data_IF_337813372434
#
_entry.id   IF_337813372434
#
_cell.length_a   1.000
_cell.length_b   1.000
_cell.length_c   1.000
_cell.angle_alpha   90.00
_cell.angle_beta   90.00
_cell.angle_gamma   90.00
#
_symmetry.space_group_name_H-M   'P 1'
#
loop_
_entity.id
_entity.type
_entity.pdbx_description
1 polymer ?
#
# COMPACT_ATOMS: atom_id res chain seq x y z
N UNK A 1 -27.23 -18.76 -67.15
CA UNK A 1 -28.44 -18.42 -65.66
C UNK A 1 -27.55 -19.01 -64.49
N UNK A 2 -26.16 -18.06 -63.77
CA UNK A 2 -25.92 -18.75 -62.22
C UNK A 2 -26.42 -17.53 -61.45
N UNK A 3 -27.17 -17.84 -60.51
CA UNK A 3 -27.16 -17.10 -59.22
C UNK A 3 -26.65 -17.47 -58.48
N UNK A 4 -25.76 -16.14 -58.18
CA UNK A 4 -24.67 -15.85 -57.27
C UNK A 4 -25.05 -16.04 -55.89
N UNK A 5 -25.04 -17.01 -54.86
CA UNK A 5 -25.21 -16.93 -53.43
C UNK A 5 -24.43 -16.01 -52.76
N UNK A 6 -24.53 -14.71 -52.03
CA UNK A 6 -23.95 -13.77 -51.95
C UNK A 6 -23.96 -14.67 -50.04
N UNK A 7 -22.74 -15.04 -49.44
CA UNK A 7 -22.65 -15.63 -48.18
C UNK A 7 -22.68 -13.87 -47.34
N UNK A 8 -23.48 -13.71 -46.27
CA UNK A 8 -23.52 -12.57 -45.85
C UNK A 8 -22.03 -13.37 -44.28
N UNK A 9 -20.89 -12.58 -44.88
CA UNK A 9 -20.06 -12.46 -43.96
C UNK A 9 -20.48 -11.57 -42.50
N UNK A 10 -21.20 -12.55 -41.68
CA UNK A 10 -21.22 -11.93 -40.31
C UNK A 10 -20.34 -11.34 -39.96
N UNK A 11 -19.70 -10.59 -39.69
CA UNK A 11 -18.92 -9.70 -39.17
C UNK A 11 -18.73 -10.11 -37.93
N UNK A 12 -18.22 -10.70 -37.30
CA UNK A 12 -17.88 -11.74 -35.82
C UNK A 12 -17.06 -10.21 -35.02
N UNK A 13 -18.15 -9.49 -34.49
CA UNK A 13 -17.51 -8.43 -34.14
C UNK A 13 -16.49 -8.89 -32.62
N UNK A 14 -15.48 -8.75 -32.81
CA UNK A 14 -14.38 -9.05 -31.98
C UNK A 14 -14.85 -8.54 -30.36
N UNK A 15 -15.31 -9.00 -29.19
CA UNK A 15 -15.60 -8.68 -28.01
C UNK A 15 -14.73 -8.05 -27.38
N UNK A 16 -13.46 -7.88 -27.78
CA UNK A 16 -12.52 -7.28 -27.26
C UNK A 16 -12.23 -5.83 -28.22
N UNK A 17 -12.83 -5.69 -29.32
CA UNK A 17 -12.39 -4.37 -29.73
C UNK A 17 -13.36 -3.00 -29.19
N UNK A 18 -13.84 -3.02 -28.16
CA UNK A 18 -14.78 -2.24 -27.64
C UNK A 18 -14.31 -1.49 -26.34
N UNK A 19 -12.98 -2.15 -26.19
CA UNK A 19 -12.30 -1.44 -25.21
C UNK A 19 -12.08 0.40 -25.64
N UNK A 20 -12.88 1.14 -24.93
CA UNK A 20 -12.64 2.51 -25.08
C UNK A 20 -11.55 2.97 -24.63
N UNK A 21 -10.66 4.03 -25.11
CA UNK A 21 -9.91 4.47 -24.86
C UNK A 21 -9.34 4.77 -23.25
N UNK A 22 -9.73 4.12 -22.41
CA UNK A 22 -9.41 3.84 -20.94
C UNK A 22 -7.91 3.68 -20.88
N UNK A 23 -6.78 4.24 -21.08
CA UNK A 23 -5.63 4.61 -21.00
C UNK A 23 -5.20 2.73 -20.62
N UNK A 24 -4.34 2.65 -21.68
CA UNK A 24 -3.83 1.38 -20.98
C UNK A 24 -2.51 1.43 -20.07
N UNK A 25 -2.69 1.07 -18.92
CA UNK A 25 -2.21 1.42 -17.79
C UNK A 25 -0.58 1.13 -18.47
N UNK A 26 0.43 1.96 -17.68
CA UNK A 26 1.60 1.63 -17.95
C UNK A 26 2.31 0.94 -16.89
N UNK A 27 3.82 0.31 -17.26
CA UNK A 27 4.65 0.17 -16.00
C UNK A 27 4.82 1.48 -14.92
N UNK A 28 5.01 2.62 -15.67
CA UNK A 28 5.00 3.71 -14.67
C UNK A 28 4.04 4.24 -14.31
N UNK A 29 2.89 4.57 -14.66
CA UNK A 29 1.46 4.56 -14.11
C UNK A 29 1.45 3.61 -12.73
N UNK A 30 1.29 2.24 -12.95
CA UNK A 30 1.07 1.24 -11.48
C UNK A 30 2.16 1.53 -10.62
N UNK A 31 3.48 1.96 -11.30
CA UNK A 31 4.92 2.03 -10.19
C UNK A 31 4.22 3.26 -9.29
N UNK A 32 3.87 4.39 -10.01
CA UNK A 32 3.67 5.63 -9.35
C UNK A 32 2.51 5.55 -8.72
N UNK A 33 1.47 4.63 -8.81
CA UNK A 33 0.54 4.61 -7.98
C UNK A 33 0.74 3.57 -6.68
N UNK A 34 1.32 2.52 -7.07
CA UNK A 34 2.39 1.53 -5.58
C UNK A 34 3.02 3.02 -5.15
N UNK A 35 3.82 3.46 -5.44
CA UNK A 35 4.69 4.35 -4.83
C UNK A 35 3.87 5.59 -3.71
N UNK A 36 2.91 5.94 -4.20
CA UNK A 36 1.74 7.44 -4.36
C UNK A 36 0.96 6.77 -3.03
N UNK A 37 0.52 5.30 -2.83
CA UNK A 37 -0.60 4.99 -2.27
C UNK A 37 0.38 4.27 -1.01
N UNK A 38 1.34 3.74 -1.48
CA UNK A 38 2.13 3.04 -0.14
C UNK A 38 3.05 3.94 0.86
N UNK A 39 3.42 5.20 0.51
CA UNK A 39 3.75 6.39 1.32
C UNK A 39 2.45 6.14 2.70
N UNK A 40 1.48 6.86 2.37
CA UNK A 40 0.55 6.51 3.64
C UNK A 40 0.66 5.39 4.44
N UNK A 41 1.01 4.36 4.25
CA UNK A 41 1.30 3.28 4.68
C UNK A 41 2.28 3.52 5.63
N UNK A 42 3.98 3.35 4.86
CA UNK A 42 4.95 3.75 5.35
C UNK A 42 5.31 4.57 5.83
N UNK A 43 4.70 5.98 5.92
CA UNK A 43 4.92 6.78 6.75
C UNK A 43 3.65 7.22 8.11
N UNK A 44 2.91 6.01 8.26
CA UNK A 44 1.80 6.00 9.13
C UNK A 44 2.52 5.94 10.55
N UNK A 45 2.76 6.83 11.66
CA UNK A 45 3.00 6.67 13.04
C UNK A 45 2.48 5.77 13.61
N UNK A 46 2.84 4.65 13.84
CA UNK A 46 2.21 3.21 14.20
C UNK A 46 3.04 3.26 15.31
N UNK A 47 2.80 1.69 15.96
CA UNK A 47 3.83 0.92 16.53
C UNK A 47 5.02 0.60 16.27
N UNK A 48 4.84 0.52 15.15
CA UNK A 48 6.72 -0.08 14.53
C UNK A 48 7.34 1.29 14.03
N UNK A 49 6.98 2.49 14.26
CA UNK A 49 7.54 3.45 13.95
C UNK A 49 8.01 4.27 14.97
N UNK A 50 7.21 4.00 16.67
CA UNK A 50 7.82 4.53 17.39
C UNK A 50 8.78 3.27 18.57
N UNK A 51 8.27 2.00 18.22
CA UNK A 51 9.61 0.94 18.30
C UNK A 51 10.96 1.63 17.55
N UNK A 52 10.91 1.45 16.71
CA UNK A 52 12.17 2.37 15.85
C UNK A 52 12.89 3.17 15.96
N UNK A 53 12.07 4.53 16.39
CA UNK A 53 12.14 5.89 17.42
C UNK A 53 13.43 5.33 19.00
N UNK A 54 12.65 4.62 19.56
CA UNK A 54 12.93 4.03 20.77
C UNK A 54 14.60 3.18 20.81
N UNK A 55 14.54 2.57 19.67
CA UNK A 55 15.71 1.53 19.60
C UNK A 55 17.01 1.87 18.73
N UNK A 56 16.47 3.19 17.92
CA UNK A 56 17.30 4.05 17.54
C UNK A 56 18.41 4.69 18.42
N UNK A 57 18.34 4.83 19.63
CA UNK A 57 19.26 5.23 20.24
C UNK A 57 20.44 4.70 20.61
N UNK A 58 20.95 3.47 20.01
CA UNK A 58 22.27 2.53 20.18
C UNK A 58 22.33 2.22 18.75
N UNK A 59 22.14 1.99 17.71
CA UNK A 59 22.14 1.56 16.30
C UNK A 59 21.73 2.74 15.46
N UNK A 60 21.92 3.26 15.30
CA UNK A 60 21.33 4.73 14.38
C UNK A 60 20.76 4.18 13.58
N UNK A 61 20.66 4.61 11.98
CA UNK A 61 20.48 3.88 10.85
C UNK A 61 20.44 3.01 10.90
N UNK A 62 21.57 1.50 11.29
CA UNK A 62 21.37 0.52 11.24
C UNK A 62 20.30 0.04 11.82
N UNK A 63 19.71 0.38 13.02
CA UNK A 63 18.75 -0.33 13.57
C UNK A 63 17.41 -0.01 13.12
N UNK A 64 17.18 1.17 12.12
CA UNK A 64 16.00 0.93 11.35
C UNK A 64 16.10 0.53 10.39
N UNK A 65 17.48 -0.04 9.81
CA UNK A 65 17.88 -1.18 8.79
C UNK A 65 17.17 -2.75 9.24
N UNK A 66 17.36 -2.60 10.55
CA UNK A 66 17.16 -4.11 11.16
C UNK A 66 15.88 -4.24 11.52
N UNK A 67 15.33 -3.26 11.76
CA UNK A 67 13.69 -3.03 12.20
C UNK A 67 13.15 -3.33 10.73
N UNK A 68 13.18 -2.87 9.65
CA UNK A 68 12.87 -2.60 8.15
C UNK A 68 12.87 -4.46 7.71
N UNK A 69 14.06 -5.08 8.06
CA UNK A 69 13.98 -6.62 8.22
C UNK A 69 13.47 -7.69 8.39
N UNK A 70 13.26 -7.13 9.41
CA UNK A 70 12.30 -7.83 10.84
C UNK A 70 10.43 -6.89 10.41
N UNK A 71 10.17 -6.20 9.64
CA UNK A 71 8.57 -5.72 9.38
C UNK A 71 8.73 -6.58 7.81
N UNK A 72 9.63 -6.79 6.86
CA UNK A 72 9.95 -7.43 5.60
C UNK A 72 9.38 -8.43 6.19
N UNK A 73 9.86 -9.38 7.00
CA UNK A 73 10.10 -10.95 7.19
C UNK A 73 8.53 -11.11 7.55
N UNK A 74 7.55 -10.25 7.74
CA UNK A 74 6.07 -10.37 8.22
C UNK A 74 5.46 -9.57 6.78
N UNK A 75 6.05 -8.94 6.30
CA UNK A 75 4.92 -8.55 5.36
C UNK A 75 4.72 -9.27 3.76
N UNK A 76 6.23 -9.71 3.06
CA UNK A 76 6.22 -10.35 2.39
C UNK A 76 5.04 -11.57 2.13
N UNK A 77 5.12 -12.64 3.38
CA UNK A 77 4.42 -13.72 3.55
C UNK A 77 2.97 -13.25 3.62
N UNK A 78 2.27 -11.95 4.06
CA UNK A 78 1.41 -11.48 3.51
C UNK A 78 0.77 -11.25 2.60
N UNK A 79 1.43 -10.57 1.38
CA UNK A 79 1.50 -9.70 0.45
C UNK A 79 1.40 -10.95 -0.36
N UNK A 80 2.36 -12.29 -0.18
CA UNK A 80 1.30 -13.49 -0.69
C UNK A 80 0.77 -14.37 -0.39
N UNK A 81 0.11 -14.37 0.89
CA UNK A 81 -1.07 -15.15 1.25
C UNK A 81 -2.35 -14.03 0.71
N UNK A 82 -2.42 -13.39 0.71
CA UNK A 82 -3.45 -12.03 0.37
C UNK A 82 -3.71 -12.11 -1.96
N UNK A 83 -2.69 -12.40 -2.15
CA UNK A 83 -2.62 -12.97 -3.65
C UNK A 83 -2.97 -14.07 -3.97
N UNK A 84 -3.21 -15.13 -3.25
CA UNK A 84 -3.92 -16.61 -3.88
C UNK A 84 -5.47 -16.58 -3.83
N UNK A 85 -5.91 -15.63 -3.48
CA UNK A 85 -7.79 -15.77 -3.67
C UNK A 85 -7.66 -15.27 -5.45
N UNK A 86 -6.98 -14.06 -5.76
CA UNK A 86 -6.54 -13.49 -6.80
C UNK A 86 -6.57 -14.33 -8.00
N UNK A 87 -5.47 -15.28 -7.72
CA UNK A 87 -5.08 -16.27 -8.38
C UNK A 87 -6.13 -17.74 -8.70
N UNK A 88 -6.57 -18.25 -7.37
CA UNK A 88 -7.66 -19.14 -7.57
C UNK A 88 -8.54 -18.65 -8.27
N UNK A 89 -8.93 -17.28 -8.22
CA UNK A 89 -11.17 -16.91 -8.68
C UNK A 89 -10.49 -16.44 -9.87
N UNK A 90 -9.86 -17.53 -10.99
CA UNK A 90 -9.87 -16.85 -12.09
C UNK A 90 -10.88 -16.67 -13.50
N UNK A 91 -12.10 -16.91 -13.05
CA UNK A 91 -13.55 -16.75 -13.63
C UNK A 91 -13.97 -15.34 -13.76
N UNK A 92 -13.61 -14.91 -14.95
CA UNK A 92 -14.07 -13.70 -14.97
C UNK A 92 -15.23 -12.94 -14.64
N UNK A 93 -16.02 -13.28 -14.11
CA UNK A 93 -17.32 -12.92 -13.48
C UNK A 93 -17.32 -12.59 -12.19
N UNK A 94 -16.85 -13.77 -11.90
CA UNK A 94 -16.09 -13.60 -10.29
C UNK A 94 -15.40 -12.44 -10.10
N UNK A 95 -13.99 -12.38 -10.89
CA UNK A 95 -13.14 -11.90 -10.72
C UNK A 95 -13.28 -10.01 -10.83
N UNK A 96 -14.55 -9.81 -11.84
CA UNK A 96 -14.73 -8.70 -11.82
C UNK A 96 -15.46 -7.97 -10.75
N UNK A 97 -16.21 -8.86 -10.12
CA UNK A 97 -17.03 -8.40 -8.78
C UNK A 97 -15.92 -8.33 -7.31
N UNK A 98 -15.12 -9.36 -7.62
CA UNK A 98 -14.23 -9.49 -6.71
C UNK A 98 -13.59 -7.79 -6.74
N UNK A 99 -12.93 -7.71 -7.34
CA UNK A 99 -11.49 -6.63 -7.82
C UNK A 99 -12.83 -5.26 -7.49
N UNK A 100 -14.16 -5.15 -8.32
CA UNK A 100 -14.84 -3.96 -7.65
C UNK A 100 -15.14 -3.98 -6.40
N UNK A 101 -15.55 -4.96 -5.44
CA UNK A 101 -15.86 -4.81 -4.50
C UNK A 101 -14.74 -4.12 -3.43
N UNK A 102 -13.20 -5.13 -3.99
CA UNK A 102 -12.11 -4.55 -3.25
C UNK A 102 -11.44 -3.10 -3.17
N UNK A 103 -12.15 -2.56 -4.47
CA UNK A 103 -11.85 -1.36 -5.35
C UNK A 103 -12.90 -0.15 -4.25
N UNK A 104 -13.89 -0.89 -3.81
CA UNK A 104 -14.81 -0.30 -2.97
C UNK A 104 -14.41 0.20 -1.95
N UNK A 105 -13.39 -1.03 -1.22
CA UNK A 105 -13.66 -1.29 0.33
C UNK A 105 -11.95 -0.17 0.38
N UNK A 106 -11.43 -0.67 -0.71
CA UNK A 106 -9.90 0.03 -0.59
C UNK A 106 -10.29 1.82 -0.66
N UNK A 107 -11.27 2.08 -1.69
CA UNK A 107 -11.25 3.43 -2.00
C UNK A 107 -11.97 4.25 -0.83
N UNK A 108 -12.88 3.38 -0.14
CA UNK A 108 -13.39 4.22 1.46
C UNK A 108 -12.47 3.82 2.39
N UNK A 109 -11.81 2.84 2.53
CA UNK A 109 -10.64 2.86 3.25
C UNK A 109 -9.24 4.10 3.05
N UNK A 110 -8.89 4.02 1.98
CA UNK A 110 -7.51 5.53 1.63
C UNK A 110 -8.42 6.10 2.57
N UNK A 111 -9.75 6.75 1.83
CA UNK A 111 -10.10 8.09 2.73
C UNK A 111 -10.36 8.37 3.97
N UNK A 112 -10.77 7.44 4.69
CA UNK A 112 -11.04 7.33 5.75
C UNK A 112 -9.46 7.40 6.70
N UNK A 113 -8.57 6.88 6.55
CA UNK A 113 -6.84 7.06 6.47
C UNK A 113 -6.65 8.66 6.08
N UNK A 114 -7.08 9.10 4.84
CA UNK A 114 -6.88 10.67 4.90
C UNK A 114 -7.56 11.25 6.19
N UNK A 115 -8.86 11.35 6.04
CA UNK A 115 -9.71 12.15 7.18
C UNK A 115 -9.04 11.28 8.62
N UNK A 116 -8.55 10.59 8.77
CA UNK A 116 -7.62 9.70 10.12
C UNK A 116 -6.32 10.89 10.03
N UNK A 117 -5.76 11.21 9.22
CA UNK A 117 -4.71 12.14 9.46
C UNK A 117 -4.93 13.40 9.36
N UNK A 118 -5.90 13.90 8.89
CA UNK A 118 -5.96 15.59 9.27
C UNK A 118 -6.89 15.73 10.39
N UNK A 119 -7.41 14.82 10.85
CA UNK A 119 -8.11 14.90 12.40
C UNK A 119 -6.86 15.09 13.34
N UNK A 120 -6.01 13.71 12.98
CA UNK A 120 -4.82 13.93 14.03
C UNK A 120 -3.98 15.27 13.71
N UNK A 121 -3.89 15.85 12.52
CA UNK A 121 -3.04 17.33 12.67
C UNK A 121 -3.71 18.21 13.46
N UNK A 122 -5.04 18.22 13.28
CA UNK A 122 -5.56 19.18 14.01
C UNK A 122 -6.34 19.03 15.38
N UNK A 123 -6.42 18.11 15.59
CA UNK A 123 -6.16 17.47 17.16
C UNK A 123 -5.28 18.15 17.93
N UNK A 124 -5.01 18.77 18.76
CA UNK A 124 -4.01 19.68 19.97
C UNK A 124 -3.41 18.62 20.81
N UNK A 125 -4.43 17.61 20.98
CA UNK A 125 -4.33 16.45 21.99
C UNK A 125 -3.49 15.60 21.78
N UNK A 126 -1.73 15.89 21.54
CA UNK A 126 -0.99 15.18 21.02
C UNK A 126 -0.02 14.35 22.46
N UNK A 127 -0.76 14.14 23.66
CA UNK A 127 -0.15 13.75 24.82
C UNK A 127 -0.59 12.06 24.94
N UNK A 128 -0.04 11.40 23.67
CA UNK A 128 0.10 10.06 23.60
C UNK A 128 1.14 9.66 24.32
N UNK A 129 1.49 9.62 25.26
CA UNK A 129 2.79 8.77 25.85
C UNK A 129 2.28 7.48 25.49
N UNK A 130 2.92 7.35 24.20
CA UNK A 130 3.59 5.54 23.71
C UNK A 130 4.45 5.40 24.85
N UNK A 131 4.28 4.91 25.98
CA UNK A 131 5.15 4.24 27.06
C UNK A 131 5.30 2.99 26.10
N UNK A 132 5.76 2.51 25.09
CA UNK A 132 6.39 1.34 25.00
C UNK A 132 7.44 1.11 25.68
N UNK A 133 6.97 0.13 27.09
CA UNK A 133 8.21 -0.36 27.73
C UNK A 133 8.45 -1.55 27.03
N UNK A 134 9.56 -1.17 26.33
CA UNK A 134 10.64 -1.34 25.35
C UNK A 134 11.67 -1.99 26.03
N UNK A 135 11.77 -2.27 27.35
CA UNK A 135 12.63 -2.78 27.84
C UNK A 135 13.11 -4.09 28.31
N UNK A 136 12.52 -4.77 27.17
CA UNK A 136 12.75 -6.08 26.36
C UNK A 136 13.04 -6.24 25.40
N UNK A 137 12.64 -5.68 24.82
CA UNK A 137 13.33 -6.27 23.14
C UNK A 137 14.41 -5.46 22.43
N UNK A 138 15.96 -6.23 23.01
CA UNK A 138 16.75 -5.31 22.66
C UNK A 138 17.05 -5.53 21.34
N UNK A 139 16.43 -6.62 20.37
CA UNK A 139 16.74 -7.03 19.06
C UNK A 139 16.13 -6.54 17.84
N UNK A 140 16.05 -5.08 17.15
CA UNK A 140 15.71 -4.46 16.50
C UNK A 140 15.08 -4.96 15.21
N UNK A 141 15.06 -6.78 14.51
CA UNK A 141 14.77 -7.31 13.87
C UNK A 141 13.45 -7.78 14.47
N UNK A 142 13.85 -8.71 16.35
CA UNK A 142 12.75 -9.17 16.46
C UNK A 142 11.45 -7.92 16.86
N UNK A 143 11.83 -6.80 16.91
CA UNK A 143 10.56 -5.52 17.36
C UNK A 143 10.07 -5.53 15.88
N UNK A 144 11.06 -5.08 14.96
CA UNK A 144 9.94 -5.34 13.72
C UNK A 144 9.09 -6.64 12.92
N UNK A 145 9.31 -7.46 13.57
CA UNK A 145 8.81 -8.40 13.42
C UNK A 145 7.11 -8.45 14.35
N UNK A 146 7.35 -8.43 15.68
CA UNK A 146 6.56 -8.31 16.68
C UNK A 146 5.53 -6.99 16.15
N UNK A 147 6.18 -5.61 16.17
CA UNK A 147 5.52 -4.62 15.89
C UNK A 147 4.48 -4.68 14.59
N UNK A 148 5.09 -5.42 13.52
CA UNK A 148 4.55 -5.76 12.42
C UNK A 148 3.04 -6.39 13.01
N UNK A 149 3.12 -7.82 12.76
CA UNK A 149 2.43 -8.48 13.35
C UNK A 149 1.50 -8.86 14.24
N UNK A 150 1.94 -7.71 15.21
CA UNK A 150 0.26 -7.52 16.29
C UNK A 150 -0.29 -6.23 15.68
N UNK A 151 -0.15 -5.31 14.50
CA UNK A 151 -0.49 -3.98 14.26
C UNK A 151 -1.77 -4.19 13.12
N UNK A 152 -2.74 -3.96 14.29
CA UNK A 152 -4.30 -4.17 13.08
C UNK A 152 -4.26 -3.73 12.00
N UNK A 153 -3.51 -2.32 11.72
CA UNK A 153 -3.94 -1.07 11.28
C UNK A 153 -3.06 -1.79 10.24
N UNK A 154 -1.75 -2.59 10.07
CA UNK A 154 -0.76 -3.27 8.94
C UNK A 154 -1.86 -4.45 8.19
N UNK A 155 -2.62 -5.07 8.47
CA UNK A 155 -3.36 -6.11 8.12
C UNK A 155 -4.86 -5.44 7.52
N UNK A 156 -5.18 -4.23 7.69
CA UNK A 156 -6.54 -3.49 7.32
C UNK A 156 -6.00 -3.08 6.31
N UNK A 157 -4.67 -2.27 6.10
CA UNK A 157 -3.96 -1.33 5.55
C UNK A 157 -3.74 -2.76 3.74
N UNK A 158 -3.58 -4.11 4.40
CA UNK A 158 -3.27 -4.49 3.17
C UNK A 158 -4.75 -4.82 2.44
N UNK A 159 -5.49 -5.71 3.28
CA UNK A 159 -6.26 -6.12 3.04
C UNK A 159 -7.21 -5.24 2.44
N UNK A 160 -7.10 -4.02 2.10
CA UNK A 160 -8.19 -2.85 1.91
C UNK A 160 -7.70 -2.22 0.45
N UNK A 161 -6.41 -1.75 0.81
CA UNK A 161 -5.52 -0.60 -0.30
C UNK A 161 -4.42 -1.88 -0.67
N UNK A 162 -3.66 -2.58 -0.15
CA UNK A 162 -3.06 -3.58 -0.74
C UNK A 162 -3.55 -4.83 -1.55
N UNK A 163 -4.30 -5.21 -1.69
CA UNK A 163 -5.22 -6.12 -2.09
C UNK A 163 -5.20 -5.74 -3.72
N UNK A 164 -5.80 -4.27 -3.74
CA UNK A 164 -6.42 -3.38 -4.91
C UNK A 164 -5.14 -3.26 -5.52
N UNK A 165 -3.33 -2.83 -5.27
CA UNK A 165 -2.59 -2.98 -5.58
C UNK A 165 -1.71 -4.24 -6.70
N UNK A 166 -1.66 -5.51 -5.15
CA UNK A 166 -1.90 -6.97 -5.69
C UNK A 166 -2.54 -7.23 -7.12
N UNK A 167 -3.64 -6.97 -7.30
CA UNK A 167 -4.55 -6.86 -8.40
C UNK A 167 -4.15 -6.20 -9.79
N UNK A 168 -3.72 -5.55 -9.11
CA UNK A 168 -3.31 -4.10 -10.65
C UNK A 168 -2.36 -4.60 -11.30
N UNK A 169 -1.32 -5.39 -10.17
CA UNK A 169 -0.03 -5.70 -10.64
C UNK A 169 0.11 -6.86 -11.32
N UNK A 170 -0.39 -7.56 -10.36
CA UNK A 170 -1.25 -9.00 -11.20
C UNK A 170 -1.57 -8.78 -12.53
N UNK A 171 -2.72 -8.36 -13.26
CA UNK A 171 -3.26 -7.94 -14.21
C UNK A 171 -2.63 -7.17 -15.10
N UNK A 172 -1.03 -6.56 -15.21
CA UNK A 172 -0.73 -6.12 -15.92
C UNK A 172 0.49 -6.82 -16.26
N UNK A 173 1.21 -7.62 -15.10
CA UNK A 173 2.11 -8.52 -15.14
C UNK A 173 2.47 -9.72 -15.12
N UNK A 174 1.08 -10.22 -14.97
CA UNK A 174 0.92 -11.62 -14.17
C UNK A 174 1.65 -12.02 -13.07
N UNK A 175 1.18 -13.31 -12.71
CA UNK A 175 1.70 -13.65 -11.31
C UNK A 175 3.14 -14.58 -11.85
N UNK A 176 4.01 -14.78 -11.17
CA UNK A 176 4.56 -13.99 -9.91
C UNK A 176 5.03 -12.69 -10.05
N UNK A 177 5.45 -12.26 -11.40
CA UNK A 177 6.01 -10.84 -11.37
C UNK A 177 5.30 -9.80 -11.11
N UNK A 178 3.79 -9.42 -11.05
CA UNK A 178 3.30 -8.54 -10.65
C UNK A 178 3.53 -8.46 -8.90
N UNK A 179 3.54 -9.93 -8.19
CA UNK A 179 4.03 -9.17 -7.13
C UNK A 179 5.38 -9.31 -6.53
N UNK A 180 6.31 -9.20 -7.18
CA UNK A 180 8.32 -9.24 -7.13
C UNK A 180 7.44 -7.66 -7.55
N UNK A 181 6.99 -7.07 -8.83
CA UNK A 181 7.43 -5.95 -9.05
C UNK A 181 6.58 -4.67 -7.52
N UNK A 182 5.51 -5.25 -7.56
CA UNK A 182 4.57 -4.51 -6.49
C UNK A 182 5.61 -4.40 -5.37
N UNK A 183 6.11 -5.51 -4.76
CA UNK A 183 6.99 -5.57 -3.28
C UNK A 183 8.51 -5.06 -3.70
N UNK A 184 8.85 -5.08 -4.86
CA UNK A 184 10.20 -4.13 -4.83
C UNK A 184 9.84 -2.99 -4.89
N UNK A 185 8.89 -2.60 -5.47
CA UNK A 185 8.61 -0.86 -5.66
C UNK A 185 8.06 -0.16 -4.50
N UNK A 186 7.31 -1.35 -3.30
CA UNK A 186 7.40 -0.75 -2.31
C UNK A 186 7.87 -0.86 -1.19
N UNK A 187 9.27 -2.06 -0.90
CA UNK A 187 9.32 -2.37 0.47
C UNK A 187 10.83 -1.11 0.52
N UNK A 188 11.33 -0.86 -0.60
CA UNK A 188 12.25 0.07 -0.60
C UNK A 188 12.22 1.27 0.60
N UNK A 189 11.00 1.69 0.24
CA UNK A 189 10.35 2.74 1.21
C UNK A 189 10.15 2.91 3.15
N UNK A 190 10.18 1.65 3.14
CA UNK A 190 10.23 1.09 4.58
C UNK A 190 11.47 1.15 5.29
N UNK A 191 12.69 0.67 3.69
CA UNK A 191 14.07 1.25 4.54
C UNK A 191 14.52 2.26 5.34
N UNK A 192 13.89 2.89 3.31
CA UNK A 192 14.41 4.36 3.61
C UNK A 192 13.77 5.35 5.02
N UNK A 193 12.49 5.02 4.99
CA UNK A 193 11.85 6.14 6.14
C UNK A 193 12.20 5.34 7.79
N UNK A 194 12.67 3.55 7.73
CA UNK A 194 12.64 3.64 8.88
C UNK A 194 14.47 3.85 9.41
N UNK A 195 15.21 3.33 8.66
CA UNK A 195 16.69 4.16 7.81
C UNK A 195 16.72 5.39 8.58
N UNK A 196 15.79 6.28 7.82
CA UNK A 196 16.27 7.51 8.00
C UNK A 196 15.89 8.68 9.27
N UNK A 197 14.51 7.66 9.62
CA UNK A 197 13.75 8.05 10.95
C UNK A 197 14.70 7.92 12.48
N UNK A 198 15.37 6.22 11.90
CA UNK A 198 16.21 6.23 13.04
C UNK A 198 17.68 7.04 13.56
N UNK A 199 18.20 7.57 12.24
CA UNK A 199 18.86 8.13 12.12
C UNK A 199 19.15 9.59 13.00
N UNK A 200 18.04 10.36 12.25
CA UNK A 200 17.42 11.55 13.12
C UNK A 200 17.12 11.40 14.51
N UNK A 201 16.74 10.17 15.02
CA UNK A 201 15.78 10.56 16.38
C UNK A 201 17.51 9.58 17.13
N UNK A 202 18.43 9.26 17.08
CA UNK A 202 19.16 9.03 17.73
C UNK A 202 20.33 10.19 17.45
N UNK A 203 20.01 11.30 16.89
CA UNK A 203 21.13 12.54 16.93
C UNK A 203 20.22 13.26 17.86
N UNK A 204 19.25 12.84 18.57
CA UNK A 204 18.28 13.76 19.11
C UNK A 204 17.31 14.82 18.54
N UNK A 205 17.29 14.64 17.03
CA UNK A 205 16.43 15.48 16.36
C UNK A 205 14.64 14.44 16.75
N UNK A 206 14.14 15.38 17.01
CA UNK A 206 12.61 15.00 16.88
C UNK A 206 11.86 15.08 16.03
N UNK A 207 12.16 14.05 15.19
CA UNK A 207 11.36 14.21 13.95
C UNK A 207 9.76 14.43 13.70
N UNK A 208 8.99 14.31 15.33
CA UNK A 208 7.57 14.34 15.12
C UNK A 208 7.20 16.13 15.02
N UNK A 209 8.32 16.29 15.88
CA UNK A 209 8.45 17.86 16.73
C UNK A 209 8.53 18.72 15.54
N UNK A 210 8.42 18.97 14.59
CA UNK A 210 8.82 20.26 13.32
C UNK A 210 7.13 20.39 13.12
N UNK A 211 7.04 21.53 12.90
CA UNK A 211 5.65 21.86 11.96
C UNK A 211 6.29 21.44 10.33
N UNK A 212 7.08 20.84 9.65
CA UNK A 212 7.02 20.73 8.84
C UNK A 212 6.70 18.94 8.54
N UNK A 213 6.48 18.30 9.70
CA UNK A 213 5.66 17.29 10.23
C UNK A 213 4.13 17.22 9.61
N UNK A 214 3.45 18.47 10.19
CA UNK A 214 2.06 18.83 10.42
C UNK A 214 1.86 18.63 8.28
N UNK A 215 3.21 19.62 7.73
CA UNK A 215 3.08 19.89 6.58
C UNK A 215 2.72 18.95 5.23
N UNK A 216 4.26 18.25 5.79
CA UNK A 216 4.47 16.53 5.63
C UNK A 216 3.35 15.76 5.08
N UNK A 217 2.38 15.69 6.35
CA UNK A 217 0.95 14.76 6.34
C UNK A 217 -0.01 15.12 5.74
N UNK A 218 0.02 16.69 5.54
CA UNK A 218 -0.93 17.32 4.74
C UNK A 218 -0.78 17.05 3.00
N UNK A 219 -0.11 16.80 2.86
CA UNK A 219 0.84 16.64 1.57
C UNK A 219 0.50 15.08 1.09
N UNK A 220 0.82 14.14 2.15
CA UNK A 220 0.53 12.93 1.95
C UNK A 220 -0.88 12.41 1.81
N UNK A 221 -1.48 12.95 2.37
CA UNK A 221 -2.93 13.09 2.30
C UNK A 221 -3.45 13.68 0.99
N UNK A 222 -3.10 14.33 -0.10
CA UNK A 222 -3.79 14.30 -1.27
C UNK A 222 -3.68 13.16 -2.19
N UNK A 223 -2.60 12.21 -2.62
CA UNK A 223 -2.79 11.44 -3.22
C UNK A 223 -3.99 9.96 -2.49
N UNK A 224 -4.05 9.87 -0.82
CA UNK A 224 -4.74 9.28 0.17
C UNK A 224 -6.43 9.51 -1.16
N UNK A 225 -6.63 10.90 -1.23
CA UNK A 225 -8.15 11.02 -1.28
C UNK A 225 -8.45 11.00 -3.22
N UNK A 226 -7.22 11.36 -3.84
CA UNK A 226 -7.06 11.24 -4.69
C UNK A 226 -7.23 9.60 -5.18
N UNK A 227 -6.53 8.77 -5.05
CA UNK A 227 -6.91 7.37 -4.96
C UNK A 227 -8.22 6.70 -4.58
N UNK A 228 -8.34 7.11 -3.42
CA UNK A 228 -9.60 6.52 -2.64
C UNK A 228 -10.78 6.96 -3.43
N UNK A 229 -11.17 8.47 -3.65
CA UNK A 229 -11.77 8.71 -4.36
C UNK A 229 -12.15 8.11 -6.02
N UNK A 230 -11.44 7.68 -6.70
CA UNK A 230 -10.86 7.39 -7.86
C UNK A 230 -10.76 5.04 -8.10
N UNK A 231 -10.70 4.61 -6.81
CA UNK A 231 -11.17 3.76 -6.99
C UNK A 231 -12.36 3.23 -6.31
N UNK A 232 -13.28 4.27 -5.59
CA UNK A 232 -14.19 4.34 -5.80
C UNK A 232 -15.01 4.57 -6.45
N UNK A 233 -14.99 5.05 -7.01
CA UNK A 233 -15.82 5.53 -8.78
C UNK A 233 -15.58 4.06 -9.37
N UNK A 234 -14.31 3.64 -9.75
CA UNK A 234 -14.34 2.28 -10.78
C UNK A 234 -14.99 1.44 -10.29
N UNK A 235 -14.87 1.43 -8.86
CA UNK A 235 -15.95 0.20 -8.17
C UNK A 235 -17.64 0.34 -8.86
N UNK A 236 -18.09 1.37 -8.75
CA UNK A 236 -19.20 1.78 -9.08
C UNK A 236 -20.19 1.82 -10.67
N UNK A 237 -18.70 1.80 -11.66
CA UNK A 237 -19.11 1.26 -13.22
C UNK A 237 -19.70 0.82 -13.19
#
# INVERSE_FOLDING_TARGET
MQKGLRVASSEIRDPFNGRDKDSDMTLLDIGLQIILVSVSGVLSPGPLFFANLVLSKNGGFWSGIKIAIGHTIVELPVVILYSIPLIIFTSQSVTFSIINFISFIGGISLISFGILFVVKIISKNNKHNYIIESSRIEKPVIAGMLFTGINPFFFLWWISVGIKLISDSIALLGYPIGIAFLFLVHVWMDYAWLGLTSYFASRGISVLRSQYHKFIILILTIPLFYYGINFTLTAIR
#
